data_IF_164327829931
#
_entry.id   IF_164327829931
#
_cell.length_a   1.000
_cell.length_b   1.000
_cell.length_c   1.000
_cell.angle_alpha   90.00
_cell.angle_beta   90.00
_cell.angle_gamma   90.00
#
_symmetry.space_group_name_H-M   'P 1'
#
loop_
_entity.id
_entity.type
_entity.pdbx_description
1 polymer ?
#
# COMPACT_ATOMS: atom_id res chain seq x y z
N UNK A 1 -11.59 5.32 -30.08
CA UNK A 1 -10.97 4.20 -28.63
C UNK A 1 -10.03 5.75 -28.29
N UNK A 2 -9.56 6.77 -28.75
CA UNK A 2 -8.64 7.65 -28.22
C UNK A 2 -9.53 8.23 -26.74
N UNK A 3 -11.48 8.82 -26.69
CA UNK A 3 -11.75 9.41 -25.92
C UNK A 3 -11.97 8.63 -24.59
N UNK A 4 -11.80 7.17 -24.22
CA UNK A 4 -12.10 6.30 -23.43
C UNK A 4 -10.37 6.24 -22.60
N UNK A 5 -9.34 6.36 -23.22
CA UNK A 5 -8.05 6.10 -22.84
C UNK A 5 -7.44 7.79 -22.15
N UNK A 6 -8.38 8.79 -22.57
CA UNK A 6 -8.24 10.32 -21.85
C UNK A 6 -8.79 10.21 -20.82
N UNK A 7 -10.19 10.17 -21.04
CA UNK A 7 -10.94 9.93 -19.60
C UNK A 7 -10.43 9.38 -18.38
N UNK A 8 -9.89 8.19 -18.87
CA UNK A 8 -9.35 7.27 -17.66
C UNK A 8 -8.05 7.57 -17.08
N UNK A 9 -7.17 7.97 -17.87
CA UNK A 9 -5.68 9.61 -17.82
C UNK A 9 -6.53 10.24 -16.47
N UNK A 10 -7.24 11.32 -17.22
CA UNK A 10 -7.87 12.38 -16.54
C UNK A 10 -8.41 12.39 -15.39
N UNK A 11 -8.55 11.20 -14.49
CA UNK A 11 -9.54 10.45 -13.15
C UNK A 11 -8.63 10.03 -12.59
N UNK A 12 -7.31 10.42 -12.64
CA UNK A 12 -6.20 9.54 -12.09
C UNK A 12 -6.75 8.39 -11.13
N UNK A 13 -7.60 7.71 -11.84
CA UNK A 13 -8.07 6.05 -11.64
C UNK A 13 -7.10 5.18 -11.11
N UNK A 14 -5.96 5.05 -11.88
CA UNK A 14 -4.50 4.11 -11.70
C UNK A 14 -3.94 4.55 -10.62
N UNK A 15 -3.43 5.81 -10.38
CA UNK A 15 -3.27 5.76 -8.76
C UNK A 15 -3.98 5.83 -7.47
N UNK A 16 -5.15 6.12 -7.68
CA UNK A 16 -5.99 5.76 -6.72
C UNK A 16 -6.45 4.08 -6.45
N UNK A 17 -6.34 3.27 -7.68
CA UNK A 17 -6.43 2.27 -7.42
C UNK A 17 -5.40 1.49 -7.13
N UNK A 18 -3.92 1.45 -7.03
CA UNK A 18 -2.98 1.83 -6.82
C UNK A 18 -2.50 1.55 -5.43
N UNK A 19 -3.05 2.93 -4.67
CA UNK A 19 -3.49 3.07 -3.29
C UNK A 19 -4.41 1.86 -2.45
N UNK A 20 -5.41 1.69 -3.16
CA UNK A 20 -6.18 0.97 -2.72
C UNK A 20 -5.72 -0.56 -2.62
N UNK A 21 -5.38 -1.17 -3.46
CA UNK A 21 -4.18 -2.50 -3.84
C UNK A 21 -2.97 -1.81 -2.83
N UNK A 22 -2.35 -1.56 -2.20
CA UNK A 22 -1.47 -1.05 -1.34
C UNK A 22 -2.20 -1.23 -0.12
N UNK A 23 -3.18 -0.48 0.11
CA UNK A 23 -4.07 -0.25 1.44
C UNK A 23 -4.26 -1.84 1.98
N UNK A 24 -5.18 -3.01 0.61
CA UNK A 24 -5.26 -4.41 1.18
C UNK A 24 -4.20 -5.28 1.34
N UNK A 25 -3.09 -4.99 0.25
CA UNK A 25 -1.78 -5.88 1.27
C UNK A 25 -1.16 -5.47 2.44
N UNK A 26 -1.34 -4.22 2.73
CA UNK A 26 -1.15 -3.52 4.34
C UNK A 26 -1.89 -4.67 5.29
N UNK A 27 -3.06 -4.54 4.99
CA UNK A 27 -4.07 -5.25 5.77
C UNK A 27 -3.46 -6.60 5.95
N UNK A 28 -3.54 -7.07 5.22
CA UNK A 28 -2.89 -8.60 4.94
C UNK A 28 -1.76 -9.12 5.20
N UNK A 29 -0.67 -8.29 5.39
CA UNK A 29 0.49 -8.56 6.28
C UNK A 29 0.48 -7.86 7.46
N UNK A 30 -0.50 -7.32 7.94
CA UNK A 30 -0.86 -7.22 9.70
C UNK A 30 -1.33 -8.23 9.96
N UNK A 31 -2.75 -8.72 9.20
CA UNK A 31 -3.53 -9.98 9.45
C UNK A 31 -2.39 -10.71 9.99
N UNK A 32 -1.86 -11.47 8.72
CA UNK A 32 -0.53 -12.42 8.63
C UNK A 32 0.03 -12.14 9.83
N UNK A 33 0.77 -11.25 10.18
CA UNK A 33 2.06 -10.78 11.20
C UNK A 33 1.13 -11.27 12.64
N UNK A 34 -0.09 -10.98 13.27
CA UNK A 34 -0.82 -10.49 14.31
C UNK A 34 -1.21 -12.31 14.31
N UNK A 35 -1.63 -12.87 13.43
CA UNK A 35 -1.98 -14.70 13.08
C UNK A 35 -0.89 -15.25 13.82
N UNK A 36 0.40 -14.94 13.68
CA UNK A 36 2.18 -15.87 13.95
C UNK A 36 1.98 -16.05 15.70
N UNK A 37 1.69 -17.34 16.25
CA UNK A 37 2.15 -17.76 17.18
C UNK A 37 3.34 -16.61 17.59
N UNK A 38 3.22 -16.22 19.33
CA UNK A 38 4.38 -15.63 19.72
C UNK A 38 5.96 -15.56 20.19
N UNK A 39 5.31 -17.25 20.43
CA UNK A 39 6.85 -18.19 19.92
C UNK A 39 7.41 -18.24 18.99
N UNK A 40 6.54 -18.32 17.71
CA UNK A 40 7.42 -18.16 16.16
C UNK A 40 7.65 -16.93 15.58
N UNK A 41 7.03 -15.71 16.14
CA UNK A 41 7.65 -14.29 15.48
C UNK A 41 8.95 -13.93 15.67
N UNK A 42 9.56 -14.04 14.42
CA UNK A 42 10.91 -13.84 14.28
C UNK A 42 11.18 -12.59 13.86
N UNK A 43 12.13 -12.17 14.98
CA UNK A 43 12.91 -10.44 14.56
C UNK A 43 13.01 -9.91 13.27
N UNK A 44 13.11 -11.03 11.97
CA UNK A 44 12.79 -10.88 10.30
C UNK A 44 11.49 -10.32 10.09
N UNK A 45 10.89 -10.95 10.61
CA UNK A 45 9.30 -11.19 10.44
C UNK A 45 9.01 -9.66 10.99
N UNK A 46 8.90 -8.98 11.93
CA UNK A 46 8.94 -7.87 12.99
C UNK A 46 9.25 -6.73 11.37
N UNK A 47 10.93 -7.13 11.53
CA UNK A 47 11.60 -6.00 10.91
C UNK A 47 10.43 -5.67 9.00
N UNK A 48 10.62 -6.88 8.55
CA UNK A 48 9.82 -6.82 7.48
C UNK A 48 8.25 -6.02 7.87
N UNK A 49 7.96 -5.98 8.52
CA UNK A 49 6.53 -5.73 8.86
C UNK A 49 6.67 -4.63 8.85
N UNK A 50 7.52 -3.39 9.62
CA UNK A 50 8.13 -2.39 10.37
C UNK A 50 8.51 -1.59 8.58
N UNK A 51 8.90 -2.56 8.48
CA UNK A 51 9.56 -1.28 7.28
C UNK A 51 8.23 -1.43 5.47
N UNK A 52 7.70 -2.20 5.56
CA UNK A 52 6.21 -1.94 4.85
C UNK A 52 5.15 -0.98 5.46
N UNK A 53 5.36 -1.33 6.86
CA UNK A 53 4.80 -0.19 7.61
C UNK A 53 4.94 1.17 7.21
N UNK A 54 6.37 1.89 7.36
CA UNK A 54 7.31 3.10 7.40
C UNK A 54 6.90 3.42 5.60
N UNK A 55 7.46 2.44 5.03
CA UNK A 55 7.07 2.50 2.94
C UNK A 55 6.14 3.20 2.71
N UNK A 56 4.75 2.74 3.69
CA UNK A 56 3.52 2.90 3.03
C UNK A 56 3.04 4.28 3.24
N UNK A 57 3.59 4.71 5.00
CA UNK A 57 3.59 6.36 4.86
C UNK A 57 4.51 6.95 4.42
N UNK A 58 5.41 7.12 3.95
CA UNK A 58 6.25 7.44 2.52
C UNK A 58 5.26 7.54 1.70
N UNK A 59 5.18 6.12 0.64
CA UNK A 59 3.84 6.54 -0.95
C UNK A 59 3.29 7.33 -0.75
N UNK A 60 2.29 7.29 0.81
CA UNK A 60 0.87 7.93 0.97
C UNK A 60 1.53 9.66 0.91
N UNK A 61 2.43 10.06 1.59
CA UNK A 61 2.99 11.41 1.62
C UNK A 61 3.46 12.01 0.08
N UNK A 62 3.89 10.71 -0.12
CA UNK A 62 4.58 11.35 -1.93
C UNK A 62 3.05 11.88 -2.86
N UNK A 63 2.25 10.73 -2.35
CA UNK A 63 0.93 10.89 -3.21
C UNK A 63 0.26 11.83 -3.17
N UNK A 64 0.12 12.41 -1.53
CA UNK A 64 -0.52 14.21 -1.17
C UNK A 64 -0.15 15.17 -1.72
N UNK A 65 1.36 14.94 -1.80
CA UNK A 65 2.39 15.61 -2.51
C UNK A 65 1.86 16.35 -3.73
N UNK A 66 1.58 14.88 -4.95
CA UNK A 66 1.30 15.13 -6.13
C UNK A 66 -0.02 15.12 -6.22
N UNK A 67 -1.52 15.49 -5.45
CA UNK A 67 -2.64 15.61 -5.42
C UNK A 67 -2.55 17.32 -5.11
N UNK A 68 -1.70 17.84 -4.54
CA UNK A 68 -1.91 19.17 -4.81
C UNK A 68 -1.53 19.80 -6.09
#
# INVERSE_FOLDING_TARGET
MKVAMEKILAWKIMPRLMMLVMTIMYIRVIEWFMGLPQDVVSTQATALTATVTGALTGAFAVWVGHEK
#
